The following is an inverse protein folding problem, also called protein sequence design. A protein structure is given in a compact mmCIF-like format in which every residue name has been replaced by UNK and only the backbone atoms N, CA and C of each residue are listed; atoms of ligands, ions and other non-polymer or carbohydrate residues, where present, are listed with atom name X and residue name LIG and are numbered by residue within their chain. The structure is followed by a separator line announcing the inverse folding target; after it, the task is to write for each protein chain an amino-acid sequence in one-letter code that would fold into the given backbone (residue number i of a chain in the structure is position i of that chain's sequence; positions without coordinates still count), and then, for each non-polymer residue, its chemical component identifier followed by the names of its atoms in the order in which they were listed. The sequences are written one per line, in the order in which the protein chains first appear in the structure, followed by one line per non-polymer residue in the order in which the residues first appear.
data_IF_798585969236
#
_entry.id   IF_798585969236
#
_cell.length_a   1.000
_cell.length_b   1.000
_cell.length_c   1.000
_cell.angle_alpha   90.00
_cell.angle_beta   90.00
_cell.angle_gamma   90.00
#
_symmetry.space_group_name_H-M   'P 1'
#
loop_
_entity.id
_entity.type
_entity.pdbx_description
1 polymer ?
#
# COMPACT_ATOMS: atom_id res chain seq x y z
N UNK A 1 1.15 -10.23 -13.89
CA UNK A 1 1.79 -11.53 -14.05
C UNK A 1 3.61 -11.95 -13.67
N UNK A 2 4.02 -11.73 -12.85
CA UNK A 2 4.93 -12.32 -12.16
C UNK A 2 4.69 -13.59 -11.04
N UNK A 3 4.74 -14.52 -10.73
CA UNK A 3 4.50 -15.91 -10.43
C UNK A 3 5.65 -15.94 -9.24
N UNK A 4 5.90 -16.71 -8.34
CA UNK A 4 6.53 -17.48 -7.51
C UNK A 4 6.07 -18.00 -6.07
N UNK A 5 6.05 -19.05 -6.09
CA UNK A 5 5.69 -19.97 -4.85
C UNK A 5 6.79 -20.04 -4.27
N UNK A 6 7.06 -20.58 -3.24
CA UNK A 6 7.94 -21.69 -2.61
C UNK A 6 7.27 -21.63 -1.09
N UNK A 7 6.97 -23.11 -1.30
CA UNK A 7 7.16 -24.26 0.32
C UNK A 7 8.59 -25.14 -0.58
N UNK A 8 9.40 -24.91 0.83
CA UNK A 8 10.28 -25.65 0.80
C UNK A 8 10.02 -27.01 0.50
N UNK A 9 10.05 -28.12 -0.08
CA UNK A 9 9.81 -29.83 -0.19
C UNK A 9 11.12 -30.18 -0.56
N UNK A 10 11.36 -31.18 0.54
CA UNK A 10 12.63 -32.04 -0.37
C UNK A 10 12.66 -32.51 -1.29
N UNK A 11 13.77 -32.91 -2.03
CA UNK A 11 15.19 -33.57 -2.44
C UNK A 11 15.44 -32.53 -3.65
N UNK A 12 16.89 -32.70 -3.28
CA UNK A 12 17.96 -33.43 -4.10
C UNK A 12 19.28 -32.85 -3.34
N UNK A 13 19.37 -33.93 -2.86
CA UNK A 13 20.74 -33.55 -2.40
C UNK A 13 22.22 -32.68 -2.56
N UNK A 14 23.16 -32.52 -2.09
CA UNK A 14 24.15 -31.61 -1.64
C UNK A 14 24.84 -30.52 -2.15
N UNK A 15 25.68 -29.84 -0.92
CA UNK A 15 26.46 -28.72 -1.75
C UNK A 15 26.49 -27.82 0.09
N UNK A 16 27.49 -28.36 0.79
CA UNK A 16 27.97 -26.93 1.82
C UNK A 16 28.07 -25.95 0.79
N UNK A 17 27.93 -24.63 1.80
CA UNK A 17 28.69 -23.33 1.10
C UNK A 17 28.21 -22.44 2.15
N UNK A 18 28.69 -22.11 3.34
CA UNK A 18 28.93 -20.88 3.89
C UNK A 18 29.07 -19.87 3.39
N UNK A 19 28.37 -18.46 3.02
CA UNK A 19 28.76 -17.20 2.54
C UNK A 19 28.88 -16.46 3.52
N UNK A 20 29.84 -15.91 4.30
CA UNK A 20 29.87 -14.47 5.44
C UNK A 20 29.20 -13.34 4.48
N UNK A 21 28.06 -12.95 4.58
CA UNK A 21 27.48 -11.49 4.79
C UNK A 21 28.50 -10.39 5.57
N UNK A 22 28.98 -9.60 4.44
CA UNK A 22 29.50 -8.26 5.31
C UNK A 22 28.58 -6.98 6.08
N UNK A 23 28.59 -6.30 7.09
CA UNK A 23 28.15 -6.11 7.90
C UNK A 23 27.75 -3.99 6.56
N UNK A 24 25.99 -4.42 6.32
CA UNK A 24 25.88 -3.05 5.78
C UNK A 24 25.18 -1.89 6.91
N UNK A 25 25.97 -0.75 6.50
CA UNK A 25 25.04 -0.11 7.45
C UNK A 25 23.96 0.91 6.98
N UNK A 26 23.34 1.35 8.18
CA UNK A 26 21.93 1.85 7.93
C UNK A 26 21.64 2.99 6.62
N UNK A 27 20.65 2.72 5.69
CA UNK A 27 20.41 4.55 4.61
C UNK A 27 18.91 3.73 4.82
N UNK A 28 17.86 4.85 4.81
CA UNK A 28 16.47 5.16 4.94
C UNK A 28 16.53 4.56 3.57
N UNK A 29 15.09 3.20 3.02
CA UNK A 29 14.47 3.12 1.88
C UNK A 29 15.00 1.70 1.39
N UNK A 30 15.26 0.71 2.20
CA UNK A 30 15.48 -0.56 1.91
C UNK A 30 14.18 -1.46 2.03
N UNK A 31 13.30 -1.85 1.09
CA UNK A 31 13.06 -3.11 1.18
C UNK A 31 13.70 -4.12 1.07
N UNK A 32 13.92 -4.94 2.14
CA UNK A 32 15.04 -5.68 2.23
C UNK A 32 14.64 -6.44 0.63
N UNK A 33 15.96 -6.60 -0.30
CA UNK A 33 15.67 -7.58 -1.35
C UNK A 33 15.48 -9.23 -0.87
N UNK A 34 14.09 -9.53 -1.03
CA UNK A 34 13.79 -10.52 -0.83
C UNK A 34 14.93 -11.76 -1.73
N UNK A 35 15.54 -12.25 -1.67
CA UNK A 35 16.37 -13.32 -2.55
C UNK A 35 15.25 -13.89 -3.38
N UNK A 36 14.85 -14.02 -4.77
CA UNK A 36 13.99 -14.47 -5.48
C UNK A 36 13.74 -15.89 -4.91
N UNK A 37 12.70 -15.76 -3.54
CA UNK A 37 12.31 -17.34 -3.27
C UNK A 37 11.43 -16.96 -1.83
N UNK A 38 11.13 -16.28 -1.63
CA UNK A 38 10.64 -16.08 -0.23
C UNK A 38 9.45 -15.62 0.47
N UNK A 39 8.22 -15.43 -0.40
CA UNK A 39 7.21 -14.88 -0.55
C UNK A 39 5.91 -15.31 -1.18
N UNK A 40 5.14 -15.43 -0.67
CA UNK A 40 4.12 -15.70 -1.32
C UNK A 40 2.98 -14.82 -1.86
N UNK A 41 2.44 -14.85 -3.42
CA UNK A 41 1.54 -13.75 -3.59
C UNK A 41 0.13 -14.18 -3.12
N UNK A 42 -0.10 -13.25 -2.19
CA UNK A 42 -1.94 -13.92 -2.22
C UNK A 42 -2.86 -13.47 -3.25
N UNK A 43 -2.71 -12.99 -3.98
CA UNK A 43 -3.72 -12.82 -5.04
C UNK A 43 -3.62 -14.33 -5.93
N UNK A 44 -2.69 -15.00 -6.43
CA UNK A 44 -2.17 -15.87 -7.51
C UNK A 44 -3.29 -17.40 -6.82
N UNK A 45 -4.18 -17.55 -7.68
CA UNK A 45 -5.04 -18.72 -7.24
C UNK A 45 -4.64 -19.75 -6.52
N UNK A 46 -4.94 -20.34 -5.33
CA UNK A 46 -4.46 -21.91 -4.46
C UNK A 46 -3.18 -21.30 -3.95
N UNK A 47 -2.72 -20.19 -4.02
CA UNK A 47 -1.61 -19.68 -3.46
C UNK A 47 -1.71 -20.32 -1.68
N UNK A 48 -2.89 -20.06 -1.00
CA UNK A 48 -3.17 -19.98 0.09
C UNK A 48 -3.75 -21.94 0.87
N UNK A 49 -3.88 -22.25 -0.25
CA UNK A 49 -4.16 -23.83 0.27
C UNK A 49 -2.75 -24.98 0.59
N UNK A 50 -1.37 -24.35 0.22
CA UNK A 50 -0.11 -24.66 0.38
C UNK A 50 -0.04 -24.40 2.10
N UNK A 51 -0.84 -23.12 2.63
CA UNK A 51 -0.56 -23.05 4.05
C UNK A 51 -1.42 -23.96 5.00
N UNK A 52 -0.81 -25.00 5.52
CA UNK A 52 -1.25 -26.20 6.41
C UNK A 52 -2.06 -25.58 7.61
N UNK A 53 -3.07 -26.18 8.14
CA UNK A 53 -3.56 -26.32 9.17
C UNK A 53 -3.38 -25.68 10.16
N UNK A 54 -1.65 -26.10 10.59
CA UNK A 54 -1.40 -25.55 12.25
C UNK A 54 -0.20 -24.71 11.77
N UNK A 55 0.29 -24.47 10.42
CA UNK A 55 1.36 -23.54 10.50
C UNK A 55 1.52 -21.76 11.41
N UNK A 56 2.43 -21.69 11.70
CA UNK A 56 2.95 -20.40 12.21
C UNK A 56 2.69 -19.12 10.89
N UNK A 57 1.61 -18.72 10.91
CA UNK A 57 1.38 -17.49 9.70
C UNK A 57 2.22 -15.98 10.31
N UNK A 58 2.83 -15.62 9.04
CA UNK A 58 3.23 -14.27 9.25
C UNK A 58 2.74 -13.49 7.79
N UNK A 59 1.71 -12.53 8.32
CA UNK A 59 1.37 -11.52 6.91
C UNK A 59 1.90 -9.85 7.11
N UNK A 60 2.40 -10.40 6.50
CA UNK A 60 3.63 -8.78 5.89
C UNK A 60 2.51 -7.34 4.98
N UNK A 61 2.37 -6.68 6.16
CA UNK A 61 1.45 -5.65 5.86
C UNK A 61 -0.05 -5.95 6.34
N UNK A 62 -0.69 -4.66 6.34
CA UNK A 62 -1.98 -4.36 7.33
C UNK A 62 -3.37 -4.37 6.51
N UNK A 63 -3.44 -3.91 5.27
CA UNK A 63 -4.07 -3.18 4.46
C UNK A 63 -5.30 -4.66 4.41
N UNK A 64 -6.38 -4.00 3.23
CA UNK A 64 -7.33 -4.80 2.71
C UNK A 64 -7.22 -5.90 1.93
N UNK A 65 -5.37 -6.30 1.42
CA UNK A 65 -5.26 -7.78 1.49
C UNK A 65 -4.82 -8.40 2.33
N UNK A 66 -4.76 -7.95 3.73
CA UNK A 66 -4.14 -8.95 4.51
C UNK A 66 -5.27 -9.24 5.46
N UNK A 67 -6.45 -8.62 5.38
CA UNK A 67 -8.04 -8.82 5.77
C UNK A 67 -8.34 -10.22 5.04
N UNK A 68 -8.21 -10.16 3.73
CA UNK A 68 -8.65 -10.82 3.08
C UNK A 68 -7.87 -12.29 3.16
N UNK A 69 -6.49 -11.86 2.67
CA UNK A 69 -6.00 -12.93 3.33
C UNK A 69 -6.21 -14.03 5.07
N UNK A 70 -6.43 -13.07 5.90
CA UNK A 70 -6.61 -13.62 7.39
C UNK A 70 -8.06 -14.38 7.08
N UNK A 71 -8.95 -13.73 6.44
CA UNK A 71 -10.47 -14.27 6.37
C UNK A 71 -10.44 -15.82 5.43
N UNK A 72 -9.69 -15.55 4.53
CA UNK A 72 -9.74 -16.83 3.63
C UNK A 72 -8.83 -17.85 4.64
N UNK A 73 -7.69 -17.59 5.33
CA UNK A 73 -7.26 -18.92 6.32
C UNK A 73 -8.36 -19.46 7.38
N UNK A 74 -8.90 -18.47 7.72
CA UNK A 74 -9.96 -18.84 8.57
C UNK A 74 -10.85 -19.62 8.10
N UNK A 75 -11.57 -19.44 6.72
CA UNK A 75 -12.52 -20.08 5.82
C UNK A 75 -12.21 -21.33 5.51
N UNK A 76 -10.60 -21.21 5.21
CA UNK A 76 -10.10 -22.90 5.23
C UNK A 76 -9.58 -23.35 6.29
N UNK A 77 -10.16 -23.03 7.47
CA UNK A 77 -10.13 -24.45 8.66
C UNK A 77 -8.71 -23.67 9.15
N UNK A 78 -8.07 -22.70 9.10
CA UNK A 78 -6.46 -22.71 9.45
C UNK A 78 -6.93 -22.47 11.15
N UNK A 79 -6.12 -23.36 12.07
CA UNK A 79 -6.09 -23.07 13.62
C UNK A 79 -4.52 -22.41 14.02
N UNK A 80 -3.51 -22.46 13.21
CA UNK A 80 -2.36 -22.30 13.87
C UNK A 80 -2.46 -20.80 14.16
N UNK A 81 -1.51 -20.56 14.66
CA UNK A 81 -1.28 -18.95 15.30
C UNK A 81 -0.90 -17.74 13.76
N UNK A 82 -1.50 -16.67 13.73
CA UNK A 82 -1.33 -15.37 13.01
C UNK A 82 -1.01 -14.51 13.31
N UNK A 83 0.55 -13.96 12.81
CA UNK A 83 0.70 -12.33 13.42
C UNK A 83 0.89 -11.81 12.14
N UNK A 84 0.52 -10.77 12.04
CA UNK A 84 0.64 -9.71 11.13
C UNK A 84 1.05 -8.09 11.41
N UNK A 85 1.92 -8.01 10.81
CA UNK A 85 3.13 -7.35 11.68
C UNK A 85 2.90 -5.51 9.61
N UNK A 86 2.94 -4.61 10.61
CA UNK A 86 3.28 -3.36 9.69
C UNK A 86 4.01 -2.29 10.79
N UNK A 87 4.80 -1.67 9.82
CA UNK A 87 6.23 -0.30 10.32
C UNK A 87 5.01 0.14 11.57
N UNK A 88 3.88 0.46 11.39
CA UNK A 88 2.87 1.28 12.64
C UNK A 88 1.32 0.41 12.83
N UNK A 89 1.57 -0.84 12.88
CA UNK A 89 0.43 -1.55 13.88
C UNK A 89 -0.78 -1.66 12.99
N UNK A 90 -1.03 -0.60 12.06
CA UNK A 90 -2.45 -0.26 11.88
C UNK A 90 -3.11 -0.82 10.81
N UNK A 91 -4.23 -1.41 11.35
CA UNK A 91 -5.05 -1.97 9.97
C UNK A 91 -6.44 -1.35 8.88
N UNK A 92 -6.68 -1.50 8.14
CA UNK A 92 -7.79 -1.14 7.59
C UNK A 92 -9.35 -1.15 8.72
N UNK A 93 -9.73 -0.01 8.84
CA UNK A 93 -11.27 0.07 9.58
C UNK A 93 -12.23 -0.72 8.79
N UNK A 94 -13.08 -0.81 9.56
CA UNK A 94 -14.45 -1.15 9.01
C UNK A 94 -15.36 0.11 8.26
N UNK A 95 -16.48 -0.06 7.26
CA UNK A 95 -17.25 0.94 7.32
C UNK A 95 -18.25 0.96 8.22
N UNK A 96 -18.59 2.53 8.08
CA UNK A 96 -19.91 2.79 9.32
C UNK A 96 -20.91 2.26 9.19
N UNK A 97 -21.44 1.76 10.42
CA UNK A 97 -22.61 0.78 10.82
C UNK A 97 -23.83 1.19 9.92
N UNK A 98 -24.12 2.67 9.59
CA UNK A 98 -24.98 3.43 8.45
C UNK A 98 -24.32 3.98 8.39
N UNK A 99 -25.43 4.14 6.33
CA UNK A 99 -25.00 5.73 6.04
C UNK A 99 -25.42 6.61 6.54
N UNK A 100 -24.24 7.41 6.32
CA UNK A 100 -24.17 9.00 6.47
C UNK A 100 -23.64 9.56 5.35
N UNK A 101 -24.21 10.96 5.41
CA UNK A 101 -23.75 12.20 4.70
C UNK A 101 -22.49 12.47 4.86
N UNK A 102 -21.98 12.54 3.93
CA UNK A 102 -20.29 13.30 3.61
C UNK A 102 -20.56 15.12 4.68
N UNK A 103 -19.46 15.01 5.51
CA UNK A 103 -19.73 16.05 6.75
C UNK A 103 -18.22 16.84 6.34
N UNK A 104 -18.94 18.34 6.89
CA UNK A 104 -17.67 19.34 6.66
C UNK A 104 -17.65 19.81 5.23
N UNK A 105 -16.27 20.85 5.52
CA UNK A 105 -15.99 21.39 4.01
C UNK A 105 -14.35 21.74 4.23
N UNK A 106 -13.91 21.68 3.07
CA UNK A 106 -11.99 21.50 3.38
C UNK A 106 -11.56 22.61 2.21
N UNK A 107 -12.29 23.25 1.31
CA UNK A 107 -12.26 23.98 0.39
C UNK A 107 -12.20 25.41 0.82
N UNK A 108 -13.11 25.83 2.08
CA UNK A 108 -13.49 26.91 2.19
C UNK A 108 -12.99 27.62 3.75
N UNK A 109 -12.22 27.92 3.54
CA UNK A 109 -10.82 28.95 2.66
C UNK A 109 -10.16 27.91 2.49
N UNK A 110 -9.54 27.93 1.19
CA UNK A 110 -8.70 26.67 1.17
C UNK A 110 -7.59 26.68 1.34
N UNK A 111 -6.99 25.30 2.21
CA UNK A 111 -5.67 25.12 3.30
C UNK A 111 -4.59 25.53 2.70
N UNK A 112 -3.76 26.29 3.11
CA UNK A 112 -2.20 26.45 2.72
C UNK A 112 -1.04 25.59 2.89
N UNK A 113 -1.23 24.47 3.96
CA UNK A 113 -0.11 23.74 4.38
C UNK A 113 -0.99 21.83 4.71
N UNK A 114 -0.52 20.98 4.87
CA UNK A 114 -1.11 19.69 4.85
C UNK A 114 -1.38 19.65 6.70
N UNK A 115 -0.53 20.21 7.50
CA UNK A 115 -0.60 20.37 9.06
C UNK A 115 -2.09 21.14 9.33
N UNK A 116 -2.49 22.16 8.51
CA UNK A 116 -3.78 23.28 8.66
C UNK A 116 -4.87 22.09 7.98
N UNK A 117 -5.00 21.50 6.88
CA UNK A 117 -5.45 20.64 6.34
C UNK A 117 -5.88 19.75 7.44
N UNK A 118 -4.75 19.10 8.33
CA UNK A 118 -5.01 18.22 8.98
C UNK A 118 -5.62 18.32 10.66
N UNK A 119 -5.37 20.03 11.05
CA UNK A 119 -6.21 20.05 12.01
C UNK A 119 -7.57 20.76 11.96
N UNK A 120 -7.80 20.80 10.82
CA UNK A 120 -9.28 20.78 10.07
C UNK A 120 -9.91 19.61 10.42
N UNK A 121 -9.51 18.84 9.54
CA UNK A 121 -10.34 17.18 9.62
C UNK A 121 -10.46 16.81 11.07
N UNK A 122 -9.77 16.73 11.85
CA UNK A 122 -9.34 16.74 13.39
C UNK A 122 -10.74 17.75 13.87
N UNK A 123 -11.05 18.47 13.77
CA UNK A 123 -11.91 19.43 14.41
C UNK A 123 -13.12 18.96 14.03
N UNK A 124 -13.16 18.53 12.82
CA UNK A 124 -14.54 18.52 12.14
C UNK A 124 -14.90 16.83 12.51
N UNK A 125 -14.08 16.05 12.38
CA UNK A 125 -14.46 14.63 13.17
C UNK A 125 -14.96 14.86 14.57
N UNK A 126 -14.39 15.83 15.84
CA UNK A 126 -14.70 15.89 16.93
C UNK A 126 -16.28 16.69 16.77
N UNK A 127 -16.84 17.71 15.76
CA UNK A 127 -17.83 18.22 15.38
C UNK A 127 -19.09 17.24 14.71
N UNK A 128 -18.70 16.55 14.16
CA UNK A 128 -19.43 15.32 13.64
C UNK A 128 -19.75 14.40 14.76
N UNK A 129 -18.88 14.02 15.66
CA UNK A 129 -19.22 13.29 16.55
C UNK A 129 -20.50 13.97 17.43
N UNK A 130 -20.65 15.34 17.80
CA UNK A 130 -21.60 15.90 18.64
C UNK A 130 -22.75 16.04 18.07
N UNK A 131 -22.59 15.52 16.94
CA UNK A 131 -24.07 15.22 16.09
C UNK A 131 -24.55 13.91 15.71
N UNK A 132 -23.99 13.06 16.34
CA UNK A 132 -24.20 11.44 16.21
C UNK A 132 -23.62 11.00 14.76
N UNK A 133 -22.63 11.42 14.14
CA UNK A 133 -21.79 11.33 13.16
C UNK A 133 -20.50 10.56 13.63
N UNK A 134 -20.48 9.46 12.65
CA UNK A 134 -18.96 9.68 12.68
C UNK A 134 -18.21 10.12 11.88
N UNK A 135 -16.27 9.56 12.09
CA UNK A 135 -15.40 10.05 11.64
C UNK A 135 -15.52 9.44 9.87
N UNK A 136 -16.18 8.65 9.60
CA UNK A 136 -16.46 8.29 8.13
C UNK A 136 -17.16 8.95 7.18
N UNK A 137 -17.85 10.04 7.88
CA UNK A 137 -18.56 10.95 7.25
C UNK A 137 -17.60 11.91 6.74
N UNK A 138 -16.90 12.56 7.57
CA UNK A 138 -15.85 13.61 7.69
C UNK A 138 -14.98 13.05 6.57
N UNK A 139 -14.20 11.59 6.88
CA UNK A 139 -13.06 11.10 5.69
C UNK A 139 -13.76 10.91 4.52
N UNK A 140 -15.10 11.02 3.86
CA UNK A 140 -15.84 10.24 2.84
C UNK A 140 -15.70 11.67 1.97
N UNK A 141 -15.79 13.04 2.84
CA UNK A 141 -16.41 14.25 2.30
C UNK A 141 -14.43 14.97 1.91
N UNK A 142 -13.65 14.72 2.61
CA UNK A 142 -12.01 14.45 2.74
C UNK A 142 -11.87 13.86 1.25
N UNK A 143 -12.15 13.06 0.88
CA UNK A 143 -12.48 12.36 -0.27
C UNK A 143 -12.51 12.64 -1.50
N UNK A 144 -14.00 12.78 -1.32
CA UNK A 144 -14.52 14.07 -2.35
C UNK A 144 -14.02 14.81 -3.03
N UNK A 145 -13.45 15.61 -1.94
CA UNK A 145 -12.61 16.96 -2.43
C UNK A 145 -11.08 16.70 -2.41
N UNK A 146 -10.45 15.51 -2.82
CA UNK A 146 -9.06 15.46 -2.55
C UNK A 146 -8.24 15.98 -4.02
N UNK A 147 -9.08 15.69 -4.75
CA UNK A 147 -8.36 16.19 -5.65
C UNK A 147 -7.82 17.23 -5.81
N UNK A 148 -8.98 18.33 -5.60
CA UNK A 148 -8.56 20.01 -4.89
C UNK A 148 -7.58 19.99 -4.31
N UNK A 149 -7.78 19.90 -3.21
CA UNK A 149 -7.13 19.57 -1.65
C UNK A 149 -5.73 19.62 -2.23
N UNK A 150 -5.65 18.12 -2.66
CA UNK A 150 -4.49 17.58 -3.34
C UNK A 150 -3.66 19.07 -4.43
N UNK A 151 -4.29 19.35 -5.58
CA UNK A 151 -3.86 20.79 -6.10
C UNK A 151 -3.68 21.47 -5.47
N UNK A 152 -4.39 21.76 -4.52
CA UNK A 152 -4.07 23.46 -3.24
C UNK A 152 -2.66 23.39 -2.89
N UNK A 153 -2.37 22.14 -2.72
CA UNK A 153 -0.69 22.11 -1.67
C UNK A 153 0.24 22.08 -2.22
N UNK A 154 1.32 22.76 -1.77
CA UNK A 154 2.76 22.60 -2.73
C UNK A 154 3.22 21.39 -2.50
N UNK A 155 4.61 20.94 -3.47
CA UNK A 155 5.11 20.00 -3.45
C UNK A 155 5.55 18.99 -1.74
N UNK A 156 6.25 20.36 -1.11
CA UNK A 156 6.64 20.24 0.10
C UNK A 156 5.84 19.65 1.14
N UNK A 157 4.33 20.19 1.11
CA UNK A 157 3.20 19.40 1.56
C UNK A 157 2.59 18.15 1.53
N UNK A 158 2.29 17.91 0.33
CA UNK A 158 2.35 16.70 -0.49
C UNK A 158 3.13 15.66 -0.28
N UNK A 159 4.70 16.17 0.01
CA UNK A 159 5.74 15.24 0.14
C UNK A 159 5.49 14.69 1.96
N UNK A 160 4.87 15.91 2.68
CA UNK A 160 4.70 15.44 3.99
C UNK A 160 3.58 14.26 4.13
N UNK A 161 2.48 14.46 3.81
CA UNK A 161 1.49 13.97 3.50
C UNK A 161 1.46 12.67 3.29
N UNK A 162 2.32 12.58 2.00
CA UNK A 162 2.72 11.07 1.67
C UNK A 162 3.64 10.20 2.51
N UNK A 163 4.39 11.01 3.47
CA UNK A 163 5.76 10.60 4.85
C UNK A 163 4.69 10.03 6.18
N UNK A 164 3.77 10.76 6.20
CA UNK A 164 3.17 11.27 7.33
C UNK A 164 2.07 10.54 7.80
N UNK A 165 1.12 11.15 6.72
CA UNK A 165 -0.52 10.88 6.99
C UNK A 165 -1.12 9.82 6.37
N UNK A 166 0.20 9.24 5.05
CA UNK A 166 -0.60 8.43 4.49
C UNK A 166 -1.07 6.95 5.04
N UNK A 167 -0.11 6.25 5.64
CA UNK A 167 -0.67 4.93 6.62
C UNK A 167 -1.96 5.19 7.38
N UNK A 168 -2.40 6.71 8.29
CA UNK A 168 -3.30 6.51 8.41
C UNK A 168 -4.92 7.12 7.34
N UNK A 169 -4.34 7.66 6.60
CA UNK A 169 -5.05 8.03 5.38
C UNK A 169 -5.72 6.60 4.55
N UNK A 170 -4.70 5.56 4.32
CA UNK A 170 -5.51 4.47 4.01
C UNK A 170 -6.15 3.39 4.96
N UNK A 171 -5.82 3.49 5.79
CA UNK A 171 -6.85 2.53 7.46
C UNK A 171 -7.75 3.17 7.18
N UNK A 172 -8.25 4.56 6.80
CA UNK A 172 -9.53 4.81 7.30
C UNK A 172 -10.68 5.17 5.41
N UNK A 173 -9.69 5.32 4.47
CA UNK A 173 -10.17 5.26 3.69
C UNK A 173 -10.74 3.63 2.56
N UNK A 174 -9.87 2.36 2.97
CA UNK A 174 -9.90 1.50 2.31
C UNK A 174 -10.30 0.43 3.51
N UNK A 175 -11.75 0.78 3.46
CA UNK A 175 -12.54 -0.12 4.27
C UNK A 175 -12.95 -1.70 4.37
N UNK A 176 -12.60 -2.53 5.62
CA UNK A 176 -13.12 -3.58 5.03
C UNK A 176 -14.95 -3.84 6.07
N UNK A 177 -14.80 -5.25 4.63
CA UNK A 177 -16.57 -5.55 5.00
C UNK A 177 -16.57 -6.18 6.09
N UNK A 178 -18.17 -5.73 6.75
CA UNK A 178 -18.15 -6.37 8.24
C UNK A 178 -18.47 -7.44 8.25
N UNK A 179 -18.39 -8.49 7.75
CA UNK A 179 -17.96 -9.74 7.45
C UNK A 179 -16.73 -10.50 8.24
N UNK A 180 -15.72 -9.45 6.96
CA UNK A 180 -14.17 -9.52 7.09
C UNK A 180 -13.71 -9.01 8.61
N UNK A 181 -14.09 -7.87 8.74
CA UNK A 181 -14.14 -7.08 9.91
C UNK A 181 -14.06 -8.04 11.07
N UNK A 182 -15.64 -8.75 11.47
CA UNK A 182 -15.79 -9.79 12.14
C UNK A 182 -15.14 -11.13 12.31
N UNK A 183 -14.71 -11.66 11.48
CA UNK A 183 -13.46 -12.60 11.61
C UNK A 183 -12.46 -11.89 11.82
N UNK A 184 -11.99 -11.29 11.85
CA UNK A 184 -10.82 -10.79 12.21
C UNK A 184 -10.74 -10.04 13.68
N UNK A 185 -12.02 -9.71 14.83
CA UNK A 185 -12.11 -9.23 15.25
C UNK A 185 -12.47 -10.75 16.71
N UNK A 186 -12.93 -11.46 15.96
CA UNK A 186 -13.33 -13.18 16.47
C UNK A 186 -11.98 -13.46 16.22
N UNK A 187 -10.96 -13.74 15.43
CA UNK A 187 -9.27 -13.98 15.91
C UNK A 187 -8.42 -13.50 16.36
N UNK A 188 -8.63 -12.05 17.09
CA UNK A 188 -8.14 -11.41 17.72
C UNK A 188 -8.67 -11.59 19.42
N UNK A 189 -9.62 -11.65 19.50
CA UNK A 189 -10.39 -12.32 21.00
C UNK A 189 -9.77 -13.70 21.20
N UNK A 190 -9.97 -14.31 20.19
CA UNK A 190 -9.24 -15.90 20.33
C UNK A 190 -7.56 -16.07 20.81
N UNK A 191 -7.34 -14.71 20.31
CA UNK A 191 -5.68 -14.92 20.63
C UNK A 191 -4.93 -15.49 19.34
N UNK A 192 -5.86 -16.28 18.45
CA UNK A 192 -5.48 -16.47 16.84
C UNK A 192 -4.58 -15.43 16.28
N UNK A 193 -5.09 -14.53 16.09
CA UNK A 193 -4.42 -13.26 15.57
C UNK A 193 -3.81 -12.25 16.27
N UNK A 194 -2.38 -12.05 16.13
CA UNK A 194 -1.40 -10.79 16.76
C UNK A 194 -1.17 -9.85 15.95
N UNK A 195 -1.68 -8.71 15.96
CA UNK A 195 -1.20 -7.43 15.26
C UNK A 195 -0.28 -6.73 15.76
N UNK A 196 1.33 -6.58 15.03
CA UNK A 196 2.64 -5.95 15.33
C UNK A 196 2.51 -4.64 14.90
N UNK A 197 2.70 -3.80 15.36
CA UNK A 197 3.74 -2.39 15.22
C UNK A 197 5.18 -2.89 15.18
N UNK A 198 5.73 -3.41 14.22
CA UNK A 198 7.18 -3.65 13.91
C UNK A 198 7.93 -3.25 12.52
N UNK A 199 9.01 -3.43 12.09
CA UNK A 199 10.09 -3.82 11.31
C UNK A 199 10.80 -5.09 11.08
N UNK A 200 10.34 -5.82 10.27
CA UNK A 200 11.77 -6.76 9.72
C UNK A 200 12.94 -6.63 9.44
N UNK A 201 14.18 -6.65 10.40
CA UNK A 201 15.23 -5.98 10.05
C UNK A 201 16.17 -7.12 9.06
N UNK A 202 15.91 -8.78 9.72
CA UNK A 202 16.74 -9.71 9.27
C UNK A 202 15.73 -11.07 9.10
N UNK A 203 16.59 -11.98 7.95
CA UNK A 203 15.67 -12.89 7.39
C UNK A 203 16.58 -14.21 7.23
N UNK A 204 15.90 -15.28 7.34
CA UNK A 204 16.97 -16.59 7.48
C UNK A 204 15.97 -17.95 7.51
N UNK A 205 16.57 -18.69 6.85
CA UNK A 205 15.99 -20.32 6.77
C UNK A 205 16.80 -21.29 7.41
N UNK A 206 16.03 -22.08 8.33
CA UNK A 206 16.50 -23.20 8.92
C UNK A 206 15.94 -24.66 8.59
N UNK A 207 16.16 -25.27 7.36
CA UNK A 207 15.37 -26.02 7.17
C UNK A 207 13.74 -25.77 6.49
N UNK A 208 12.49 -26.09 6.85
CA UNK A 208 11.75 -25.56 6.93
C UNK A 208 10.91 -24.30 6.95
N UNK A 209 11.85 -24.18 7.71
CA UNK A 209 11.72 -22.62 9.00
C UNK A 209 11.81 -21.42 8.92
N UNK A 210 11.14 -20.23 8.81
CA UNK A 210 11.52 -19.29 8.49
C UNK A 210 11.47 -18.40 9.58
N UNK A 211 12.73 -18.24 9.91
CA UNK A 211 13.30 -17.22 10.73
C UNK A 211 13.11 -15.31 10.41
N UNK A 212 12.67 -14.73 11.21
CA UNK A 212 12.67 -13.09 11.24
C UNK A 212 13.21 -12.73 12.96
N UNK A 213 13.98 -11.58 12.62
CA UNK A 213 14.15 -10.85 13.68
C UNK A 213 13.22 -9.42 13.38
N UNK A 214 12.59 -9.13 14.43
CA UNK A 214 11.47 -8.57 14.63
C UNK A 214 12.17 -7.21 15.09
N UNK A 215 12.16 -5.98 15.14
CA UNK A 215 12.17 -4.75 15.75
C UNK A 215 10.87 -3.81 15.77
N UNK A 216 10.01 -3.84 17.05
CA UNK A 216 8.73 -3.63 17.92
C UNK A 216 8.86 -2.05 17.50
N UNK A 217 8.07 -1.30 17.20
CA UNK A 217 8.17 0.04 17.41
C UNK A 217 7.93 0.02 18.93
N UNK A 218 7.45 -0.28 19.60
CA UNK A 218 7.48 0.55 20.90
C UNK A 218 6.71 -0.65 22.12
N UNK A 219 7.39 -1.10 23.00
CA UNK A 219 8.84 -0.50 23.40
C UNK A 219 9.99 -1.17 22.22
N UNK A 220 10.58 -0.48 21.99
CA UNK A 220 12.02 -0.30 20.75
C UNK A 220 12.71 -1.68 21.18
N UNK A 221 12.34 -3.17 20.78
CA UNK A 221 13.33 -4.54 21.31
C UNK A 221 13.35 -5.27 19.75
N UNK A 222 14.07 -6.20 19.64
CA UNK A 222 14.10 -6.24 18.55
C UNK A 222 14.14 -8.02 18.99
N UNK A 223 13.18 -8.54 19.03
CA UNK A 223 12.80 -10.22 19.15
C UNK A 223 12.98 -11.78 17.73
N UNK A 224 13.63 -12.65 18.50
CA UNK A 224 13.58 -13.12 17.02
C UNK A 224 12.24 -14.21 16.94
N UNK A 225 11.83 -14.30 15.96
CA UNK A 225 10.83 -15.09 15.38
C UNK A 225 10.36 -16.07 14.54
N UNK A 226 9.62 -17.11 14.69
CA UNK A 226 9.51 -18.57 13.50
C UNK A 226 8.39 -18.31 13.11
N UNK A 227 8.46 -18.29 11.65
CA UNK A 227 7.24 -18.33 10.80
C UNK A 227 7.37 -19.95 10.69
N UNK A 228 6.43 -20.79 9.74
CA UNK A 228 6.49 -21.94 8.77
C UNK A 228 5.87 -21.30 7.46
N UNK A 229 5.09 -20.34 7.45
CA UNK A 229 4.85 -19.47 6.06
C UNK A 229 4.80 -17.55 6.32
N UNK A 230 4.97 -17.08 5.22
CA UNK A 230 4.89 -15.74 5.16
C UNK A 230 4.07 -15.16 4.07
N UNK A 231 3.36 -14.56 4.28
CA UNK A 231 2.26 -13.72 2.85
C UNK A 231 2.26 -12.34 2.72
N UNK A 232 3.04 -11.89 1.79
CA UNK A 232 3.17 -10.58 1.91
C UNK A 232 2.27 -10.07 1.20
N UNK A 233 1.62 -8.72 2.23
CA UNK A 233 0.12 -7.95 1.47
C UNK A 233 0.98 -6.26 1.48
N UNK A 234 2.24 -5.84 1.38
CA UNK A 234 2.84 -4.67 1.71
C UNK A 234 2.06 -3.41 0.56
N UNK A 235 1.33 -3.78 -0.30
CA UNK A 235 0.70 -3.21 -1.27
C UNK A 235 1.91 -3.08 -2.73
N UNK A 236 1.36 -2.45 -3.67
CA UNK A 236 2.10 -1.99 -4.71
C UNK A 236 3.44 -1.09 -4.69
N UNK A 237 4.53 -1.67 -5.11
CA UNK A 237 5.68 -0.68 -4.92
C UNK A 237 6.12 0.61 -6.00
N UNK A 238 5.23 1.85 -5.88
CA UNK A 238 4.63 2.91 -6.46
C UNK A 238 6.31 3.56 -6.55
N UNK A 239 7.01 3.83 -5.90
CA UNK A 239 8.33 4.24 -6.10
C UNK A 239 9.22 3.90 -6.45
N UNK A 240 9.44 2.35 -6.77
CA UNK A 240 10.14 1.33 -7.87
C UNK A 240 9.46 0.89 -9.20
N UNK A 241 7.98 1.35 -9.10
CA UNK A 241 7.73 1.18 -10.95
C UNK A 241 8.91 1.27 -11.69
N UNK A 242 9.35 1.89 -12.10
CA UNK A 242 10.79 2.41 -12.92
C UNK A 242 11.92 1.32 -13.09
N UNK A 243 11.79 0.85 -12.14
CA UNK A 243 13.08 -0.58 -12.17
C UNK A 243 12.37 -1.71 -12.26
N UNK A 244 10.77 -2.06 -11.94
CA UNK A 244 10.11 -3.21 -11.66
C UNK A 244 9.53 -3.92 -13.55
N UNK A 245 10.10 -3.05 -14.57
CA UNK A 245 10.28 -3.94 -16.03
C UNK A 245 11.23 -2.84 -16.78
N UNK A 246 12.21 -3.80 -17.64
CA UNK A 246 13.25 -3.55 -17.97
C UNK A 246 13.22 -2.22 -19.34
N UNK A 247 12.08 -1.64 -19.81
CA UNK A 247 11.20 -1.56 -20.82
C UNK A 247 11.13 -0.01 -20.07
N UNK A 248 10.61 0.53 -18.72
CA UNK A 248 10.23 1.08 -18.21
C UNK A 248 11.94 1.98 -17.36
N UNK A 249 12.63 1.18 -17.43
CA UNK A 249 14.31 1.40 -16.96
C UNK A 249 14.73 1.98 -17.93
N UNK A 250 14.52 1.57 -19.09
CA UNK A 250 15.38 2.14 -21.07
C UNK A 250 14.49 3.71 -21.15
N UNK A 251 12.99 3.70 -20.98
CA UNK A 251 12.40 5.12 -21.04
C UNK A 251 12.80 5.72 -20.31
N UNK A 252 13.02 5.50 -18.67
CA UNK A 252 13.82 6.50 -17.88
C UNK A 252 15.32 6.79 -18.17
N UNK A 253 15.93 5.90 -19.01
CA UNK A 253 17.16 6.12 -19.15
C UNK A 253 17.74 6.86 -20.38
N UNK A 254 16.51 6.92 -21.10
CA UNK A 254 16.25 7.71 -22.01
C UNK A 254 15.57 9.35 -21.95
N UNK A 255 15.07 9.66 -21.06
CA UNK A 255 14.54 11.03 -20.44
C UNK A 255 13.00 11.03 -20.61
N UNK A 256 12.65 10.06 -21.64
CA UNK A 256 11.30 9.78 -21.37
C UNK A 256 9.95 9.66 -20.27
N UNK A 257 10.38 9.04 -18.77
CA UNK A 257 9.68 9.21 -17.74
C UNK A 257 10.43 9.74 -16.16
N UNK A 258 10.01 9.94 -15.32
CA UNK A 258 10.73 10.51 -14.36
C UNK A 258 9.64 9.81 -13.48
N UNK A 259 10.20 9.78 -12.01
CA UNK A 259 9.38 9.62 -10.84
C UNK A 259 8.94 10.80 -10.18
N UNK A 260 7.65 10.82 -9.66
CA UNK A 260 6.83 11.82 -9.55
C UNK A 260 8.01 12.72 -7.73
N UNK A 261 7.62 13.88 -7.75
CA UNK A 261 8.42 14.65 -6.81
C UNK A 261 8.07 14.24 -5.49
N UNK A 262 6.46 13.49 -5.42
CA UNK A 262 5.99 13.16 -4.42
C UNK A 262 6.58 11.33 -3.51
N UNK A 263 6.80 10.59 -4.75
CA UNK A 263 7.12 9.32 -4.87
C UNK A 263 5.97 8.47 -4.73
N UNK A 264 5.18 9.03 -5.78
CA UNK A 264 3.57 8.11 -6.16
C UNK A 264 3.28 8.64 -7.29
N UNK A 265 4.02 7.54 -7.91
CA UNK A 265 4.41 6.94 -9.32
C UNK A 265 5.33 7.44 -10.16
N UNK A 266 5.08 8.26 -11.23
CA UNK A 266 5.44 9.00 -12.74
C UNK A 266 4.90 10.53 -12.72
N UNK A 267 5.63 11.58 -13.59
CA UNK A 267 5.78 12.70 -13.11
C UNK A 267 4.50 12.65 -14.27
N UNK A 268 3.74 13.46 -14.46
CA UNK A 268 2.53 13.71 -15.47
C UNK A 268 2.04 15.47 -15.64
N UNK A 269 1.51 15.54 -16.50
CA UNK A 269 1.12 17.36 -16.59
C UNK A 269 -0.38 17.34 -15.84
N UNK A 270 -1.22 17.66 -16.08
CA UNK A 270 -2.82 17.83 -16.04
C UNK A 270 -3.37 17.50 -17.10
N UNK A 271 -2.75 17.14 -17.82
CA UNK A 271 -3.52 15.98 -19.18
C UNK A 271 -3.17 15.18 -19.14
N UNK A 272 -2.78 14.67 -17.76
CA UNK A 272 -1.52 13.19 -18.24
C UNK A 272 -0.44 12.92 -18.89
N UNK A 273 0.29 13.28 -19.38
CA UNK A 273 1.12 13.71 -20.42
C UNK A 273 2.58 12.93 -19.45
N UNK A 274 3.19 12.35 -19.87
CA UNK A 274 4.18 11.98 -19.06
C UNK A 274 5.40 13.22 -19.14
N UNK A 275 6.02 13.48 -17.85
CA UNK A 275 6.79 14.39 -18.63
C UNK A 275 8.72 13.67 -18.39
N UNK A 276 9.36 14.44 -19.07
CA UNK A 276 10.49 14.24 -19.00
C UNK A 276 11.71 14.43 -18.54
N UNK A 277 12.91 14.48 -18.75
CA UNK A 277 13.68 14.98 -17.87
C UNK A 277 13.96 16.46 -17.16
N UNK A 278 13.55 16.93 -18.34
CA UNK A 278 13.17 18.38 -18.48
C UNK A 278 12.16 19.35 -18.19
N UNK A 279 11.39 18.58 -17.97
CA UNK A 279 9.71 18.80 -17.41
C UNK A 279 9.05 18.96 -18.20
N UNK A 280 8.81 19.33 -20.05
CA UNK A 280 8.32 19.04 -20.93
C UNK A 280 7.93 17.65 -20.99
N UNK A 281 6.35 18.15 -21.60
CA UNK A 281 4.84 17.47 -21.69
C UNK A 281 5.30 16.67 -22.92
N UNK A 282 5.54 15.16 -23.00
CA UNK A 282 5.60 13.65 -23.84
C UNK A 282 3.75 14.05 -24.44
N UNK A 283 3.61 15.04 -25.61
CA UNK A 283 2.03 14.48 -25.98
C UNK A 283 1.61 13.35 -26.41
N UNK A 284 2.64 12.07 -27.13
CA UNK A 284 2.62 10.88 -27.61
C UNK A 284 2.51 10.13 -26.37
N UNK A 285 2.31 10.29 -24.79
CA UNK A 285 2.68 9.46 -23.82
C UNK A 285 2.52 9.63 -22.53
N UNK A 286 1.01 8.97 -22.35
CA UNK A 286 0.21 9.01 -21.04
C UNK A 286 0.39 8.12 -20.17
N UNK A 287 -0.14 8.77 -18.94
CA UNK A 287 0.49 7.92 -17.46
C UNK A 287 -1.29 7.48 -16.76
N UNK A 288 -1.96 6.47 -17.06
CA UNK A 288 -3.20 6.13 -16.85
C UNK A 288 -3.17 5.89 -15.30
N UNK A 289 -4.22 5.71 -14.73
CA UNK A 289 -4.34 5.30 -13.25
C UNK A 289 -3.40 5.38 -12.37
N UNK A 290 -3.60 4.59 -11.82
CA UNK A 290 -2.27 4.77 -9.87
C UNK A 290 -1.09 5.52 -10.20
N UNK A 291 -0.30 5.11 -11.14
CA UNK A 291 0.98 5.70 -11.67
C UNK A 291 1.03 7.28 -11.93
N UNK A 292 -0.31 8.04 -11.97
CA UNK A 292 -0.34 9.53 -11.91
C UNK A 292 -1.11 10.62 -10.63
N UNK A 293 -0.57 9.51 -9.56
CA UNK A 293 -1.19 9.86 -8.08
C UNK A 293 -0.56 11.11 -7.61
N UNK A 294 0.48 11.31 -8.15
CA UNK A 294 1.44 12.19 -8.10
C UNK A 294 1.09 13.64 -7.99
N UNK A 295 0.38 13.73 -9.33
CA UNK A 295 -0.50 14.74 -10.07
C UNK A 295 -1.93 14.74 -9.54
N UNK A 296 -2.86 13.91 -9.66
CA UNK A 296 -3.66 13.82 -9.20
C UNK A 296 -4.65 13.37 -8.00
N UNK A 297 -3.92 13.30 -6.81
CA UNK A 297 -3.88 12.68 -6.22
C UNK A 297 -4.43 11.24 -5.06
N UNK A 298 -5.67 11.06 -5.48
CA UNK A 298 -6.55 9.77 -4.82
C UNK A 298 -6.66 8.94 -5.74
N UNK A 299 -6.13 8.08 -6.20
CA UNK A 299 -6.13 7.27 -7.60
C UNK A 299 -6.64 6.03 -7.60
N UNK A 300 -6.72 5.24 -6.20
CA UNK A 300 -7.09 3.98 -6.08
C UNK A 300 -8.20 2.95 -5.98
N UNK A 301 -9.11 3.91 -6.08
CA UNK A 301 -10.52 3.25 -6.08
C UNK A 301 -11.12 3.30 -7.04
N UNK A 302 -12.13 1.77 -7.33
CA UNK A 302 -12.66 2.08 -8.33
C UNK A 302 -13.37 3.31 -9.09
N UNK A 303 -14.04 4.37 -8.03
CA UNK A 303 -14.58 5.38 -8.87
C UNK A 303 -12.99 6.20 -9.50
N UNK A 304 -12.60 6.74 -9.22
CA UNK A 304 -11.39 7.39 -9.04
C UNK A 304 -10.69 6.66 -10.48
N UNK A 305 -10.20 5.73 -10.11
CA UNK A 305 -9.48 4.64 -11.73
C UNK A 305 -10.35 4.51 -13.33
N UNK A 306 -11.73 4.67 -13.07
CA UNK A 306 -12.51 4.77 -13.49
C UNK A 306 -12.63 5.92 -14.67
N UNK A 307 -12.82 7.16 -13.83
CA UNK A 307 -13.00 8.42 -14.41
C UNK A 307 -11.64 9.13 -14.75
N UNK A 308 -10.43 9.13 -14.35
CA UNK A 308 -9.48 8.98 -14.99
C UNK A 308 -8.76 8.11 -15.85
N UNK A 309 -9.71 6.84 -15.85
CA UNK A 309 -9.03 6.15 -17.67
C UNK A 309 -10.17 6.73 -18.27
N UNK A 310 -11.35 7.27 -18.69
CA UNK A 310 -12.33 7.97 -19.45
C UNK A 310 -11.12 9.23 -19.51
N UNK A 311 -10.67 9.90 -18.58
CA UNK A 311 -10.07 11.61 -18.96
C UNK A 311 -9.02 11.04 -19.85
N UNK A 312 -8.31 10.30 -19.66
CA UNK A 312 -7.02 9.85 -20.24
C UNK A 312 -7.57 9.45 -21.99
N UNK A 313 -8.53 9.05 -22.10
CA UNK A 313 -8.85 8.13 -23.27
C UNK A 313 -9.54 9.91 -24.03
N UNK A 314 -10.42 10.45 -23.65
CA UNK A 314 -10.58 11.63 -23.96
C UNK A 314 -9.29 12.43 -24.52
N UNK A 315 -8.44 12.81 -23.85
CA UNK A 315 -7.33 13.05 -23.82
C UNK A 315 -6.40 12.67 -25.41
N UNK A 316 -6.73 11.21 -25.20
CA UNK A 316 -5.79 10.76 -26.40
C UNK A 316 -7.17 11.02 -27.77
N UNK A 317 -8.43 11.05 -27.38
CA UNK A 317 -8.99 11.12 -28.97
C UNK A 317 -8.54 12.41 -29.45
N UNK A 318 -8.73 13.65 -28.50
CA UNK A 318 -8.40 14.89 -28.63
C UNK A 318 -7.29 15.41 -29.48
N UNK A 319 -6.20 14.44 -29.11
CA UNK A 319 -5.02 14.28 -29.63
C UNK A 319 -4.82 14.02 -30.98
N UNK A 320 -5.58 13.17 -31.31
CA UNK A 320 -5.69 12.24 -32.45
C UNK A 320 -6.29 13.12 -33.78
N UNK A 321 -7.03 13.70 -33.15
CA UNK A 321 -7.97 14.71 -34.30
C UNK A 321 -7.46 15.74 -34.66
N UNK A 322 -6.38 16.39 -33.60
CA UNK A 322 -6.05 17.58 -33.79
C UNK A 322 -4.86 17.45 -34.58
N UNK A 323 -4.35 15.76 -34.94
CA UNK A 323 -3.30 15.56 -35.57
C UNK A 323 -3.50 15.13 -37.33
N UNK A 324 -5.07 14.80 -36.82
CA UNK A 324 -5.48 14.68 -38.78
C UNK A 324 -5.76 15.74 -39.76
N UNK A 325 -5.65 17.04 -38.78
CA UNK A 325 -6.26 18.26 -39.80
C UNK A 325 -5.00 18.96 -39.81
#
# INVERSE_FOLDING_TARGET
MWMMMCRVTDRALGGKNAGTFDRYSASRNSRADWGRGSGTDPTAAGTLRLIRPDDRVLIVGNGLTSADVIASLTHQGHLGPVVSLSRRGLRSNGHAPVQQDPFGDFLTPNPKTASELLSRIRASIRQAERQSLTWHAVIDRVRAQGAHLWKALSIDDRRRVVRHLRPYWDVHRFRIAPQVERVLNEALAAGRLEILAAAIEDVDTDGDKIGLSVRRRRPTSIERREFDAIVVTTGPAHGRILSSQNWLEQLRGRGHLHSDPTGLGLSCNELSQALSADLSPDPTLYVAGPLARGQFGELMGLPEVSEHALFVAEQIAEHLEHRAT
#
